data_IF_574978297421
#
_entry.id   IF_574978297421
#
_cell.length_a   1.000
_cell.length_b   1.000
_cell.length_c   1.000
_cell.angle_alpha   90.00
_cell.angle_beta   90.00
_cell.angle_gamma   90.00
#
_symmetry.space_group_name_H-M   'P 1'
#
loop_
_entity.id
_entity.type
_entity.pdbx_description
1 polymer ?
#
# COMPACT_ATOMS: atom_id res chain seq x y z
N UNK A 1 -20.27 -17.93 21.71
CA UNK A 1 -19.24 -18.70 22.63
C UNK A 1 -17.76 -18.22 22.63
N UNK A 2 -16.88 -18.32 23.47
CA UNK A 2 -16.18 -17.59 24.03
C UNK A 2 -14.74 -17.54 23.46
N UNK A 3 -13.99 -16.86 22.91
CA UNK A 3 -12.47 -16.87 22.08
C UNK A 3 -11.90 -17.66 23.46
N UNK A 4 -11.85 -16.89 24.36
CA UNK A 4 -11.18 -16.99 25.67
C UNK A 4 -10.97 -18.70 26.05
N UNK A 5 -12.21 -19.58 25.93
CA UNK A 5 -11.76 -20.62 26.23
C UNK A 5 -11.35 -21.89 25.01
N UNK A 6 -11.08 -21.01 23.83
CA UNK A 6 -10.03 -21.77 22.74
C UNK A 6 -8.44 -21.00 22.94
N UNK A 7 -8.25 -20.58 23.80
CA UNK A 7 -6.82 -20.27 23.85
C UNK A 7 -6.11 -21.19 24.69
N UNK A 8 -6.68 -21.78 25.30
CA UNK A 8 -6.31 -23.09 25.92
C UNK A 8 -5.78 -24.48 25.05
N UNK A 9 -4.92 -24.87 24.38
CA UNK A 9 -4.82 -26.00 23.59
C UNK A 9 -5.06 -27.32 23.98
N UNK A 10 -5.55 -27.50 25.40
CA UNK A 10 -5.69 -28.66 26.19
C UNK A 10 -7.62 -28.83 25.90
N UNK A 11 -8.03 -27.75 26.18
CA UNK A 11 -9.69 -27.58 26.39
C UNK A 11 -10.07 -27.54 24.96
N UNK A 12 -9.53 -27.17 24.36
CA UNK A 12 -9.89 -26.96 22.92
C UNK A 12 -9.71 -28.59 22.52
N UNK A 13 -8.49 -28.94 22.51
CA UNK A 13 -8.73 -30.62 22.02
C UNK A 13 -9.52 -31.48 22.65
N UNK A 14 -9.94 -31.46 24.00
CA UNK A 14 -10.94 -32.08 24.91
C UNK A 14 -11.96 -32.21 24.33
N UNK A 15 -12.41 -30.75 24.43
CA UNK A 15 -13.87 -29.97 23.17
C UNK A 15 -13.97 -30.66 22.29
N UNK A 16 -13.26 -30.62 21.19
CA UNK A 16 -13.25 -31.62 20.04
C UNK A 16 -12.77 -33.16 20.20
N UNK A 17 -12.60 -33.41 20.88
CA UNK A 17 -12.86 -34.61 20.89
C UNK A 17 -14.08 -35.36 21.32
N UNK A 18 -14.83 -34.35 22.27
CA UNK A 18 -16.05 -34.69 22.72
C UNK A 18 -16.57 -34.64 21.32
N UNK A 19 -16.83 -32.88 20.71
CA UNK A 19 -17.39 -33.11 19.33
C UNK A 19 -17.37 -34.39 18.08
N UNK A 20 -15.97 -34.65 18.10
CA UNK A 20 -16.23 -35.73 17.34
C UNK A 20 -16.46 -36.91 17.67
N UNK A 21 -16.41 -37.32 18.56
CA UNK A 21 -16.76 -38.70 19.52
C UNK A 21 -18.58 -38.67 18.91
N UNK A 22 -19.08 -37.87 19.68
CA UNK A 22 -20.35 -37.36 19.38
C UNK A 22 -21.50 -37.45 18.00
N UNK A 23 -20.04 -37.20 17.07
CA UNK A 23 -20.41 -36.82 15.75
C UNK A 23 -20.04 -38.14 15.23
N UNK A 24 -19.21 -39.16 15.18
CA UNK A 24 -19.16 -40.09 15.62
C UNK A 24 -20.30 -41.23 15.82
N UNK A 25 -20.56 -41.26 16.81
CA UNK A 25 -22.21 -42.14 17.40
C UNK A 25 -23.08 -41.42 16.39
N UNK A 26 -23.39 -40.45 15.96
CA UNK A 26 -24.24 -39.78 15.12
C UNK A 26 -24.37 -40.66 13.88
N UNK A 27 -23.52 -40.66 13.30
CA UNK A 27 -23.10 -41.04 11.87
C UNK A 27 -23.00 -42.57 11.68
N UNK A 28 -22.75 -43.48 13.16
CA UNK A 28 -22.81 -44.41 13.26
C UNK A 28 -24.18 -44.91 13.36
N UNK A 29 -25.54 -44.36 13.43
CA UNK A 29 -26.90 -44.93 13.19
C UNK A 29 -27.25 -45.12 11.68
N UNK A 30 -26.13 -44.34 10.67
CA UNK A 30 -26.45 -44.57 9.41
C UNK A 30 -25.60 -46.61 9.30
N UNK A 31 -26.26 -47.36 9.26
CA UNK A 31 -25.89 -48.61 8.92
C UNK A 31 -26.58 -49.18 7.55
N UNK A 32 -25.47 -50.00 6.97
CA UNK A 32 -25.19 -50.49 5.66
C UNK A 32 -25.11 -52.25 6.32
N UNK A 33 -26.42 -53.01 5.44
CA UNK A 33 -26.46 -54.15 5.74
C UNK A 33 -26.29 -54.66 4.44
N UNK A 34 -25.03 -56.01 4.45
CA UNK A 34 -24.74 -56.59 3.00
C UNK A 34 -25.10 -57.88 3.53
N UNK A 35 -25.95 -58.15 2.39
CA UNK A 35 -26.24 -59.65 2.20
C UNK A 35 -25.60 -60.57 2.02
N UNK A 36 -25.90 -61.72 3.42
CA UNK A 36 -24.57 -62.87 3.52
C UNK A 36 -23.79 -62.68 4.31
N UNK A 37 -23.24 -61.39 5.48
CA UNK A 37 -23.10 -61.41 6.30
C UNK A 37 -23.41 -60.94 7.30
N UNK A 38 -23.63 -61.70 8.28
CA UNK A 38 -23.90 -61.22 10.08
C UNK A 38 -22.96 -60.78 10.99
N UNK A 39 -21.81 -61.04 10.68
CA UNK A 39 -20.84 -60.68 11.89
C UNK A 39 -20.09 -59.02 11.79
N UNK A 40 -20.54 -58.14 11.01
CA UNK A 40 -20.03 -57.09 11.16
C UNK A 40 -21.10 -55.98 10.10
N UNK A 41 -21.45 -55.11 11.13
CA UNK A 41 -22.18 -53.99 9.88
C UNK A 41 -21.56 -52.96 10.10
N UNK A 42 -21.89 -52.45 8.82
CA UNK A 42 -21.08 -51.38 7.52
C UNK A 42 -21.63 -49.75 8.14
N UNK A 43 -20.90 -48.99 8.74
CA UNK A 43 -21.43 -47.51 9.24
C UNK A 43 -21.01 -46.11 8.81
N UNK A 44 -21.07 -45.09 9.53
CA UNK A 44 -19.76 -44.26 8.74
C UNK A 44 -19.46 -43.35 9.78
N UNK A 45 -19.14 -44.17 11.14
CA UNK A 45 -18.89 -43.70 12.53
C UNK A 45 -17.41 -43.39 12.43
N UNK A 46 -16.30 -44.01 11.45
CA UNK A 46 -15.39 -43.83 11.10
C UNK A 46 -14.71 -42.64 10.21
N UNK A 47 -15.71 -41.50 9.69
CA UNK A 47 -15.45 -40.55 9.03
C UNK A 47 -14.88 -39.62 10.30
N UNK A 48 -15.34 -39.04 11.05
CA UNK A 48 -15.50 -38.21 12.14
C UNK A 48 -14.08 -38.33 12.69
N UNK A 49 -14.01 -39.62 13.00
CA UNK A 49 -12.76 -40.18 14.13
C UNK A 49 -11.29 -39.44 13.19
N UNK A 50 -11.33 -40.42 11.79
CA UNK A 50 -10.33 -40.20 11.01
C UNK A 50 -10.01 -38.30 10.38
N UNK A 51 -11.12 -37.87 10.61
CA UNK A 51 -11.40 -36.07 10.30
C UNK A 51 -10.80 -35.79 11.76
N UNK A 52 -11.16 -36.09 12.89
CA UNK A 52 -10.52 -35.46 14.05
C UNK A 52 -9.01 -35.15 13.92
N UNK A 53 -8.32 -36.32 13.73
CA UNK A 53 -6.53 -36.38 13.84
C UNK A 53 -6.21 -34.72 13.07
N UNK A 54 -6.88 -34.01 12.30
CA UNK A 54 -6.50 -33.05 11.71
C UNK A 54 -6.14 -31.32 12.25
N UNK A 55 -7.40 -31.71 13.51
CA UNK A 55 -7.76 -30.64 14.21
C UNK A 55 -6.84 -31.34 15.56
N UNK A 56 -6.81 -32.08 16.06
CA UNK A 56 -6.64 -32.51 17.55
C UNK A 56 -5.32 -32.50 17.74
N UNK A 57 -4.64 -31.53 18.32
CA UNK A 57 -3.18 -31.37 18.20
C UNK A 57 -2.45 -32.73 18.89
N UNK A 58 -3.15 -33.33 20.17
CA UNK A 58 -2.26 -33.90 20.86
C UNK A 58 -3.24 -35.50 20.85
N UNK A 59 -2.55 -36.50 20.53
CA UNK A 59 -3.31 -37.38 20.06
C UNK A 59 -3.94 -38.42 20.89
N UNK A 60 -3.57 -37.90 22.34
CA UNK A 60 -3.92 -38.98 23.59
C UNK A 60 -5.51 -38.37 23.80
N UNK A 61 -5.78 -37.47 23.68
CA UNK A 61 -7.26 -36.71 23.31
C UNK A 61 -8.27 -37.68 22.60
N UNK A 62 -8.03 -37.91 21.39
CA UNK A 62 -8.76 -39.06 20.44
C UNK A 62 -8.92 -40.04 21.23
N UNK A 63 -8.74 -40.48 22.08
CA UNK A 63 -9.50 -42.06 23.02
C UNK A 63 -10.88 -41.40 23.51
N UNK A 64 -10.61 -40.18 23.83
CA UNK A 64 -11.83 -39.75 24.46
C UNK A 64 -13.04 -39.96 23.26
N UNK A 65 -12.68 -39.39 21.82
CA UNK A 65 -13.73 -39.70 20.78
C UNK A 65 -14.02 -41.33 20.72
N UNK A 66 -12.81 -41.78 20.43
CA UNK A 66 -13.16 -43.46 20.39
C UNK A 66 -14.17 -43.99 21.64
N UNK A 67 -14.17 -43.76 22.91
CA UNK A 67 -14.69 -44.14 23.93
C UNK A 67 -16.48 -43.48 23.72
N UNK A 68 -16.37 -42.37 22.91
CA UNK A 68 -17.76 -41.90 23.09
C UNK A 68 -18.43 -42.38 21.88
N UNK A 69 -17.99 -42.99 20.72
CA UNK A 69 -18.24 -43.71 19.32
C UNK A 69 -18.24 -44.57 19.81
N UNK A 70 -17.66 -45.83 20.82
CA UNK A 70 -17.80 -47.00 21.25
C UNK A 70 -18.86 -47.18 21.94
N UNK A 71 -19.85 -46.20 22.59
CA UNK A 71 -21.03 -46.65 23.22
C UNK A 71 -22.23 -47.18 22.20
N UNK A 72 -21.82 -46.93 20.72
CA UNK A 72 -23.27 -47.40 20.05
C UNK A 72 -22.68 -48.72 19.73
N UNK A 73 -21.76 -49.51 19.92
CA UNK A 73 -21.21 -51.08 19.75
C UNK A 73 -22.36 -51.79 20.28
N UNK A 74 -23.06 -52.36 19.13
CA UNK A 74 -24.42 -53.31 19.45
C UNK A 74 -23.59 -54.67 20.63
N UNK A 75 -24.92 -54.97 21.02
CA UNK A 75 -24.54 -56.09 22.57
C UNK A 75 -24.05 -57.36 21.73
N UNK A 76 -24.00 -57.61 20.49
CA UNK A 76 -23.47 -58.83 20.04
C UNK A 76 -21.91 -58.84 19.83
N UNK A 77 -21.53 -57.38 19.83
CA UNK A 77 -19.95 -56.77 19.67
C UNK A 77 -19.61 -56.86 20.75
N UNK A 78 -18.06 -56.61 21.16
CA UNK A 78 -17.14 -55.81 22.51
C UNK A 78 -16.98 -54.33 22.12
N UNK A 79 -17.51 -54.09 23.23
CA UNK A 79 -17.00 -52.35 23.41
C UNK A 79 -15.69 -51.96 23.27
N UNK A 80 -15.27 -53.46 24.41
CA UNK A 80 -13.66 -53.07 24.32
C UNK A 80 -12.94 -53.30 23.08
N UNK A 81 -13.35 -54.25 22.21
CA UNK A 81 -12.60 -54.62 20.91
C UNK A 81 -12.95 -53.45 20.16
N UNK A 82 -13.78 -52.81 20.08
CA UNK A 82 -14.52 -51.64 19.75
C UNK A 82 -13.31 -50.58 19.82
N UNK A 83 -13.36 -50.43 21.40
CA UNK A 83 -12.15 -48.81 21.35
C UNK A 83 -10.94 -49.58 21.21
N UNK A 84 -10.08 -50.59 20.88
CA UNK A 84 -9.14 -50.74 20.91
C UNK A 84 -8.47 -51.06 19.27
N UNK A 85 -9.61 -51.63 18.60
CA UNK A 85 -9.47 -51.11 17.16
C UNK A 85 -9.56 -49.49 16.88
N UNK A 86 -10.37 -48.80 17.27
CA UNK A 86 -10.27 -47.40 16.47
C UNK A 86 -8.96 -46.87 17.37
N UNK A 87 -8.68 -46.73 18.63
CA UNK A 87 -7.25 -46.48 19.27
C UNK A 87 -6.25 -46.64 18.61
N UNK A 88 -6.16 -47.81 18.30
CA UNK A 88 -5.24 -48.53 17.18
C UNK A 88 -4.63 -47.80 16.06
N UNK A 89 -5.94 -47.84 15.35
CA UNK A 89 -5.48 -47.34 14.33
C UNK A 89 -5.89 -46.06 14.22
N UNK A 90 -6.59 -45.13 14.83
CA UNK A 90 -6.12 -43.60 15.25
C UNK A 90 -5.24 -43.14 15.67
N UNK A 91 -3.77 -43.96 16.60
CA UNK A 91 -2.55 -43.71 16.64
C UNK A 91 -1.89 -43.84 15.99
N UNK A 92 -1.98 -44.86 15.00
CA UNK A 92 -1.32 -45.05 13.46
C UNK A 92 -1.42 -43.90 12.04
N UNK A 93 -2.72 -43.34 12.46
CA UNK A 93 -3.07 -42.77 11.55
C UNK A 93 -2.92 -40.86 12.30
N UNK A 94 -2.87 -40.70 13.11
CA UNK A 94 -2.40 -39.66 14.08
C UNK A 94 -1.08 -39.07 13.80
N UNK A 95 -0.19 -40.26 13.72
CA UNK A 95 1.36 -40.52 13.52
C UNK A 95 1.44 -40.08 12.03
N UNK A 96 0.95 -41.22 11.28
CA UNK A 96 1.08 -41.01 9.69
C UNK A 96 0.81 -39.37 9.20
N UNK A 97 -0.17 -38.78 10.07
CA UNK A 97 -0.71 -37.40 9.32
C UNK A 97 0.98 -36.69 9.91
N UNK A 98 1.18 -36.66 10.94
CA UNK A 98 2.06 -35.80 11.38
C UNK A 98 3.46 -35.85 10.72
N UNK A 99 4.06 -37.05 10.31
CA UNK A 99 5.14 -37.40 9.20
C UNK A 99 5.26 -37.32 8.21
N UNK A 100 3.73 -37.64 7.33
CA UNK A 100 3.71 -37.74 6.04
C UNK A 100 2.78 -36.99 5.78
N UNK A 101 1.67 -36.75 6.05
CA UNK A 101 0.88 -36.15 5.32
C UNK A 101 0.64 -34.13 5.48
N UNK A 102 1.32 -33.92 6.81
CA UNK A 102 1.42 -32.79 7.36
C UNK A 102 2.37 -31.99 6.39
N UNK A 103 3.69 -32.69 5.92
CA UNK A 103 5.07 -32.10 5.60
C UNK A 103 4.53 -31.98 3.89
N UNK A 104 3.63 -32.53 3.21
CA UNK A 104 3.68 -32.70 2.05
C UNK A 104 2.39 -31.84 1.89
N UNK A 105 1.48 -30.75 2.97
CA UNK A 105 0.48 -30.22 2.76
C UNK A 105 0.03 -29.44 1.47
N UNK A 106 1.40 -28.81 1.04
CA UNK A 106 1.59 -27.64 -0.26
C UNK A 106 1.09 -28.54 -1.20
N UNK A 107 1.74 -29.80 -1.54
CA UNK A 107 1.38 -30.45 -2.42
C UNK A 107 -0.44 -31.68 -2.59
N UNK A 108 -1.06 -30.86 -3.83
CA UNK A 108 -2.27 -31.14 -3.67
C UNK A 108 -2.08 -32.77 -3.88
N UNK A 109 -1.43 -33.09 -5.14
CA UNK A 109 -1.53 -34.60 -5.41
C UNK A 109 -1.00 -35.19 -4.84
N UNK A 110 0.36 -35.01 -3.89
CA UNK A 110 0.70 -35.72 -3.15
C UNK A 110 0.29 -36.16 -1.96
N UNK A 111 -0.36 -35.18 -1.56
CA UNK A 111 -1.36 -35.14 -0.11
C UNK A 111 -2.52 -36.01 -0.80
N UNK A 112 -3.21 -36.39 -1.69
CA UNK A 112 -4.62 -37.06 -1.98
C UNK A 112 -3.53 -38.47 -1.62
N UNK A 113 -2.49 -38.47 -2.50
CA UNK A 113 -2.35 -40.15 -2.90
C UNK A 113 -1.61 -40.66 -1.57
N UNK A 114 -1.02 -39.68 -0.87
CA UNK A 114 -0.42 -40.22 0.67
C UNK A 114 -2.22 -40.26 1.44
N UNK A 115 -3.10 -39.91 1.52
CA UNK A 115 -3.81 -39.68 2.29
C UNK A 115 -4.63 -41.44 1.85
N UNK A 116 -4.35 -41.84 0.55
CA UNK A 116 -4.97 -42.80 0.20
C UNK A 116 -4.35 -44.02 0.56
N UNK A 117 -3.39 -44.08 0.46
CA UNK A 117 -2.20 -45.09 1.16
C UNK A 117 -2.36 -45.09 2.56
N UNK A 118 -2.74 -44.06 3.61
CA UNK A 118 -2.60 -44.16 4.89
C UNK A 118 -4.00 -44.66 5.24
N UNK A 119 -5.01 -43.99 4.62
CA UNK A 119 -6.41 -44.76 4.69
C UNK A 119 -6.78 -46.38 4.53
N UNK A 120 -5.78 -47.00 3.27
CA UNK A 120 -5.52 -48.27 2.27
C UNK A 120 -4.81 -49.17 4.15
N UNK A 121 -3.71 -48.45 4.79
CA UNK A 121 -2.96 -49.01 5.81
C UNK A 121 -3.66 -49.03 7.01
N UNK A 122 -4.88 -47.97 7.44
CA UNK A 122 -5.51 -47.73 8.65
C UNK A 122 -6.70 -49.08 8.67
N UNK A 123 -7.47 -49.49 7.54
CA UNK A 123 -8.28 -50.57 7.48
C UNK A 123 -7.45 -51.48 7.26
N UNK A 124 -6.32 -51.90 6.54
CA UNK A 124 -5.80 -53.16 6.66
C UNK A 124 -5.09 -53.70 7.55
N UNK A 125 -3.88 -52.64 7.95
CA UNK A 125 -3.00 -53.33 8.56
C UNK A 125 -3.60 -52.87 10.38
N UNK A 126 -3.98 -52.06 10.55
CA UNK A 126 -4.53 -51.82 11.94
C UNK A 126 -5.89 -51.65 11.90
N UNK A 127 -6.81 -51.54 11.90
CA UNK A 127 -8.28 -51.66 12.04
C UNK A 127 -8.96 -52.99 12.03
N UNK A 128 -8.33 -53.81 10.48
CA UNK A 128 -9.34 -55.17 10.61
C UNK A 128 -8.34 -56.18 11.51
N UNK A 129 -7.04 -56.12 11.73
CA UNK A 129 -6.23 -57.44 12.47
C UNK A 129 -6.19 -56.77 13.65
N UNK A 130 -6.46 -55.77 14.50
CA UNK A 130 -6.72 -55.68 15.55
C UNK A 130 -8.07 -56.10 16.19
N UNK A 131 -8.83 -55.66 15.23
CA UNK A 131 -10.72 -56.27 15.29
C UNK A 131 -10.51 -57.67 15.59
N UNK A 132 -9.77 -58.35 14.89
CA UNK A 132 -9.53 -60.25 14.69
C UNK A 132 -9.32 -60.38 16.26
N UNK A 133 -8.12 -59.59 16.14
CA UNK A 133 -6.81 -60.29 17.75
C UNK A 133 -7.80 -60.17 18.82
N UNK A 134 -8.52 -58.73 19.36
CA UNK A 134 -8.98 -58.76 20.06
C UNK A 134 -10.75 -59.73 20.56
N UNK A 135 -11.50 -59.41 19.18
CA UNK A 135 -12.44 -60.54 19.09
C UNK A 135 -11.80 -62.16 19.24
N UNK A 136 -10.88 -62.57 18.99
CA UNK A 136 -10.24 -63.73 19.16
C UNK A 136 -9.90 -64.50 20.96
N UNK A 137 -9.04 -63.10 21.43
CA UNK A 137 -9.02 -62.75 22.71
C UNK A 137 -9.77 -63.09 23.38
N UNK A 138 -10.77 -62.11 23.14
CA UNK A 138 -11.98 -62.28 24.50
C UNK A 138 -12.93 -63.52 24.16
N UNK A 139 -12.64 -64.24 23.53
CA UNK A 139 -13.46 -65.49 22.96
C UNK A 139 -14.68 -65.39 22.25
N UNK A 140 -14.89 -64.43 21.63
CA UNK A 140 -16.44 -63.61 20.59
C UNK A 140 -15.98 -64.29 18.99
N UNK A 141 -14.89 -65.06 18.75
CA UNK A 141 -14.73 -65.40 17.68
C UNK A 141 -13.27 -66.89 17.60
N UNK A 142 -14.07 -67.84 17.21
CA UNK A 142 -12.80 -69.07 16.76
C UNK A 142 -12.61 -69.39 15.40
N UNK A 143 -12.75 -68.40 14.66
CA UNK A 143 -12.58 -68.48 13.15
C UNK A 143 -11.14 -68.08 12.98
N UNK A 144 -10.12 -68.90 11.87
CA UNK A 144 -8.70 -68.72 11.58
C UNK A 144 -9.16 -66.95 11.11
N UNK A 145 -7.57 -66.50 11.42
CA UNK A 145 -7.43 -65.22 10.92
C UNK A 145 -7.67 -64.81 9.64
N UNK A 146 -6.90 -65.56 8.43
CA UNK A 146 -7.39 -65.39 7.04
C UNK A 146 -8.40 -64.87 6.69
N UNK A 147 -9.66 -66.60 7.14
CA UNK A 147 -10.67 -66.38 6.52
C UNK A 147 -11.56 -65.25 6.71
N UNK A 148 -11.41 -65.19 8.38
CA UNK A 148 -12.44 -63.78 8.93
C UNK A 148 -11.57 -62.41 8.36
N UNK A 149 -10.42 -61.94 7.76
CA UNK A 149 -9.83 -61.31 7.72
C UNK A 149 -10.65 -61.01 6.41
N UNK A 150 -10.45 -62.06 5.41
CA UNK A 150 -11.28 -61.74 3.61
C UNK A 150 -12.48 -61.43 4.02
N UNK A 151 -13.39 -62.16 4.71
CA UNK A 151 -15.12 -61.73 5.05
C UNK A 151 -15.18 -60.28 5.70
N UNK A 152 -14.60 -59.85 6.70
CA UNK A 152 -14.07 -58.92 6.95
C UNK A 152 -13.96 -57.39 6.14
N UNK A 153 -13.13 -57.57 5.78
CA UNK A 153 -12.40 -56.99 4.19
C UNK A 153 -13.99 -56.41 3.15
N UNK A 154 -14.40 -57.52 2.75
CA UNK A 154 -15.66 -57.67 2.10
C UNK A 154 -16.58 -56.93 2.95
N UNK A 155 -16.63 -57.34 3.97
CA UNK A 155 -17.85 -56.36 4.58
C UNK A 155 -17.70 -54.75 5.25
N UNK A 156 -16.76 -54.58 4.83
CA UNK A 156 -16.39 -52.84 5.15
C UNK A 156 -16.19 -52.55 3.71
N UNK A 157 -16.07 -52.75 2.68
CA UNK A 157 -15.89 -52.42 1.41
C UNK A 157 -16.35 -50.99 1.38
N UNK A 158 -17.56 -50.93 1.74
CA UNK A 158 -18.14 -49.47 1.52
C UNK A 158 -17.85 -48.46 2.45
N UNK A 159 -17.23 -49.02 3.60
CA UNK A 159 -17.22 -48.30 4.78
C UNK A 159 -15.67 -48.02 4.23
N UNK A 160 -15.02 -48.49 3.53
CA UNK A 160 -13.93 -48.25 3.17
C UNK A 160 -13.38 -47.16 2.12
N UNK A 161 -14.43 -47.52 1.06
CA UNK A 161 -14.78 -46.27 -0.09
C UNK A 161 -14.98 -45.45 0.11
N UNK A 162 -16.22 -45.09 1.79
CA UNK A 162 -16.61 -43.85 1.70
C UNK A 162 -15.59 -42.83 2.44
N UNK A 163 -15.02 -43.50 3.75
CA UNK A 163 -14.06 -42.74 4.51
C UNK A 163 -13.02 -42.50 3.20
N UNK A 164 -12.57 -42.96 2.12
CA UNK A 164 -11.48 -42.59 1.39
C UNK A 164 -11.68 -41.44 0.79
N UNK A 165 -12.74 -41.36 0.04
CA UNK A 165 -13.69 -40.33 0.03
C UNK A 165 -13.55 -39.37 0.67
N UNK A 166 -14.67 -38.83 1.23
CA UNK A 166 -14.69 -38.11 2.10
C UNK A 166 -13.56 -37.95 2.74
N UNK A 167 -12.60 -38.51 3.55
CA UNK A 167 -11.58 -37.46 4.36
C UNK A 167 -10.71 -37.24 3.53
N UNK A 168 -10.73 -38.04 2.29
CA UNK A 168 -9.84 -36.94 0.86
C UNK A 168 -10.33 -35.90 0.54
N UNK A 169 -11.30 -35.59 0.52
CA UNK A 169 -12.39 -34.20 0.27
C UNK A 169 -12.35 -33.27 1.32
N UNK A 170 -12.13 -33.72 2.66
CA UNK A 170 -11.79 -33.30 3.57
C UNK A 170 -10.79 -32.58 3.74
N UNK A 171 -9.48 -33.35 3.80
CA UNK A 171 -8.10 -32.98 3.69
C UNK A 171 -8.03 -31.64 2.14
N UNK A 172 -8.19 -32.04 1.42
CA UNK A 172 -8.22 -31.10 0.31
C UNK A 172 -8.87 -29.46 0.46
N UNK A 173 -10.48 -29.59 1.13
CA UNK A 173 -11.00 -28.44 2.02
C UNK A 173 -10.14 -27.94 2.83
N UNK A 174 -8.99 -28.87 3.80
CA UNK A 174 -8.70 -28.10 5.03
C UNK A 174 -7.50 -27.82 4.95
N UNK A 175 -6.41 -28.34 3.62
CA UNK A 175 -5.45 -27.56 3.50
C UNK A 175 -5.52 -26.51 2.64
N UNK A 176 -6.54 -26.25 1.61
CA UNK A 176 -7.13 -25.01 0.98
C UNK A 176 -7.53 -23.93 1.83
N UNK A 177 -7.94 -24.48 2.97
CA UNK A 177 -8.51 -23.26 4.26
C UNK A 177 -7.36 -22.86 4.83
N UNK A 178 -6.50 -23.65 4.98
CA UNK A 178 -4.66 -22.96 5.36
C UNK A 178 -4.14 -22.38 4.72
N UNK A 179 -4.38 -22.24 3.40
CA UNK A 179 -3.55 -21.39 2.35
C UNK A 179 -4.34 -20.37 1.97
N UNK A 180 -5.55 -20.51 2.38
CA UNK A 180 -6.25 -19.22 2.70
C UNK A 180 -5.96 -18.44 3.20
N UNK A 181 -5.99 -19.00 4.28
CA UNK A 181 -5.92 -17.91 5.53
C UNK A 181 -4.72 -17.51 5.59
N UNK A 182 -3.54 -18.22 5.79
CA UNK A 182 -2.19 -17.68 5.12
C UNK A 182 -2.23 -16.21 4.09
N UNK A 183 -2.99 -16.16 3.20
CA UNK A 183 -2.77 -15.76 2.16
C UNK A 183 -3.19 -14.13 2.35
N UNK A 184 -4.65 -14.65 3.55
CA UNK A 184 -5.11 -13.04 3.91
C UNK A 184 -4.31 -12.51 5.09
N UNK A 185 -3.49 -13.08 5.95
CA UNK A 185 -2.64 -12.77 6.78
C UNK A 185 -1.58 -12.09 5.98
N UNK A 186 -1.25 -12.37 5.03
CA UNK A 186 -0.11 -12.03 4.01
C UNK A 186 -0.25 -9.98 3.54
N UNK A 187 -1.42 -10.56 2.94
CA UNK A 187 -2.63 -9.55 2.00
C UNK A 187 -2.67 -8.27 3.25
N UNK A 188 -3.38 -8.37 4.46
CA UNK A 188 -3.49 -7.59 5.29
C UNK A 188 -2.30 -6.70 5.75
N UNK A 189 -1.18 -7.62 6.06
CA UNK A 189 0.24 -6.74 6.55
C UNK A 189 0.29 -6.65 5.39
N UNK A 190 0.39 -6.48 3.90
CA UNK A 190 1.16 -5.86 2.82
C UNK A 190 0.36 -4.35 2.68
N UNK A 191 -1.35 -4.60 2.72
CA UNK A 191 -2.24 -3.95 2.55
C UNK A 191 -1.86 -2.61 3.91
N UNK A 192 -1.76 -3.22 5.10
CA UNK A 192 -0.97 -2.11 5.94
C UNK A 192 -0.24 -1.50 5.68
N UNK A 193 0.96 -2.01 5.31
CA UNK A 193 2.01 -1.37 5.23
C UNK A 193 2.23 -0.42 3.77
N UNK A 194 1.44 -0.83 3.21
CA UNK A 194 1.50 0.41 1.71
C UNK A 194 0.18 1.70 2.24
N UNK A 195 -0.66 1.93 3.31
CA UNK A 195 -1.60 2.41 4.08
C UNK A 195 -0.34 3.23 4.66
N UNK A 196 -0.24 2.69 5.39
CA UNK A 196 1.22 3.66 6.26
C UNK A 196 1.87 4.75 5.03
N UNK A 197 3.10 4.15 4.17
CA UNK A 197 3.52 4.76 3.02
C UNK A 197 2.54 5.75 2.56
N UNK A 198 1.70 5.14 2.34
CA UNK A 198 0.70 6.20 1.23
C UNK A 198 0.11 7.57 2.52
N UNK A 199 0.11 7.06 3.56
CA UNK A 199 -0.09 8.14 4.73
C UNK A 199 0.90 9.04 4.80
N UNK A 200 2.18 8.32 4.83
CA UNK A 200 3.33 9.20 4.99
C UNK A 200 3.83 10.65 3.41
N UNK A 201 3.12 9.70 2.80
CA UNK A 201 3.58 10.53 1.09
C UNK A 201 2.24 11.67 1.01
N UNK A 202 1.09 11.34 1.88
CA UNK A 202 0.40 12.27 1.73
C UNK A 202 0.82 13.35 2.38
N UNK A 203 1.28 13.30 3.84
CA UNK A 203 1.81 14.35 4.89
C UNK A 203 2.79 15.17 4.15
N UNK A 204 3.83 14.52 3.69
CA UNK A 204 5.11 15.22 2.84
C UNK A 204 4.33 15.91 1.49
N UNK A 205 3.81 15.78 0.77
CA UNK A 205 2.82 16.36 -0.14
C UNK A 205 2.02 17.56 -0.14
N UNK A 206 1.17 17.46 1.14
CA UNK A 206 0.42 18.31 1.69
C UNK A 206 1.55 19.40 2.31
N UNK A 207 2.95 19.13 2.85
CA UNK A 207 3.80 20.45 3.65
C UNK A 207 4.61 20.97 2.61
N UNK A 208 4.94 20.02 0.71
CA UNK A 208 5.22 20.52 0.00
C UNK A 208 4.55 22.00 -0.64
N UNK A 209 2.63 21.72 -0.51
CA UNK A 209 2.39 22.17 -1.60
C UNK A 209 2.05 23.37 -0.15
N UNK A 210 2.11 23.80 1.26
CA UNK A 210 1.55 24.64 1.88
C UNK A 210 2.87 25.24 1.48
N UNK A 211 4.20 24.81 1.34
CA UNK A 211 5.47 25.51 1.34
C UNK A 211 5.19 26.31 -0.39
N UNK A 212 5.41 25.57 -1.30
CA UNK A 212 4.65 26.25 -2.39
C UNK A 212 3.46 27.12 -2.88
N UNK A 213 2.68 27.29 -2.01
CA UNK A 213 2.01 28.21 -2.35
C UNK A 213 1.92 29.57 -1.03
N UNK A 214 3.47 29.18 -0.02
CA UNK A 214 3.62 30.85 0.84
C UNK A 214 4.67 30.86 0.02
N UNK A 215 5.56 30.65 -0.85
CA UNK A 215 6.34 31.22 -2.22
C UNK A 215 5.97 31.63 -3.04
N UNK A 216 4.01 31.40 -3.61
CA UNK A 216 3.76 31.60 -5.06
C UNK A 216 2.82 32.92 -4.04
N UNK A 217 2.59 33.23 -2.96
CA UNK A 217 2.27 34.85 -2.43
C UNK A 217 3.19 35.66 -2.16
N UNK A 218 4.59 35.17 -1.62
CA UNK A 218 5.46 35.43 -1.43
C UNK A 218 6.07 36.71 -2.78
N UNK A 219 5.84 35.67 -3.66
CA UNK A 219 6.45 35.80 -5.20
C UNK A 219 5.29 37.18 -5.51
N UNK A 220 4.45 37.16 -5.52
CA UNK A 220 3.04 37.46 -5.86
C UNK A 220 2.96 39.09 -5.20
N UNK A 221 3.72 39.14 -3.89
CA UNK A 221 3.60 40.46 -3.24
C UNK A 221 5.02 41.06 -4.01
N UNK A 222 5.85 40.44 -4.20
CA UNK A 222 7.39 40.91 -4.51
C UNK A 222 6.94 41.31 -6.01
N UNK A 223 6.17 40.75 -7.14
CA UNK A 223 6.21 41.63 -7.76
C UNK A 223 5.46 42.93 -8.08
N UNK A 224 4.37 42.69 -7.48
CA UNK A 224 3.08 44.01 -7.25
C UNK A 224 4.02 44.83 -6.73
N UNK A 225 4.56 44.63 -5.56
CA UNK A 225 5.55 46.00 -5.19
C UNK A 225 6.92 46.38 -5.94
N UNK A 226 7.48 45.81 -6.74
CA UNK A 226 7.95 46.24 -7.74
C UNK A 226 7.32 47.22 -8.90
N UNK A 227 6.06 46.15 -9.56
CA UNK A 227 5.36 46.66 -10.40
C UNK A 227 5.11 48.68 -9.78
N UNK A 228 4.14 48.55 -8.58
CA UNK A 228 4.27 49.94 -8.58
C UNK A 228 5.34 50.63 -8.06
N UNK A 229 6.61 50.38 -7.60
CA UNK A 229 7.34 51.61 -7.62
C UNK A 229 8.24 51.65 -9.32
N UNK A 230 7.70 50.51 -10.08
CA UNK A 230 8.50 50.61 -11.43
C UNK A 230 7.32 52.33 -11.62
N UNK A 231 5.84 52.06 -11.81
CA UNK A 231 4.89 52.99 -12.18
C UNK A 231 4.96 53.89 -11.74
N UNK A 232 5.46 54.31 -10.55
CA UNK A 232 5.85 55.51 -9.64
C UNK A 232 7.14 56.46 -10.59
N UNK A 233 8.23 55.63 -10.75
CA UNK A 233 9.49 55.80 -11.37
C UNK A 233 8.75 56.05 -12.86
N UNK A 234 8.03 55.53 -13.33
CA UNK A 234 7.74 56.31 -15.04
C UNK A 234 6.91 57.19 -14.49
N UNK A 235 5.77 57.44 -13.90
CA UNK A 235 4.99 58.73 -13.95
C UNK A 235 6.03 59.91 -13.61
N UNK A 236 7.19 59.86 -12.78
CA UNK A 236 8.03 61.16 -12.27
C UNK A 236 8.79 61.22 -13.77
N UNK A 237 9.30 60.05 -14.64
CA UNK A 237 10.27 60.44 -15.81
C UNK A 237 9.19 61.41 -16.52
N UNK A 238 7.77 60.56 -16.21
CA UNK A 238 7.06 61.11 -18.09
C UNK A 238 6.99 63.09 -17.13
N UNK A 239 6.41 63.36 -15.83
CA UNK A 239 6.90 64.53 -15.62
C UNK A 239 7.75 65.28 -15.30
N UNK A 240 9.18 65.00 -15.26
CA UNK A 240 10.25 65.57 -15.58
C UNK A 240 10.32 65.88 -17.41
N UNK A 241 10.21 64.41 -18.14
CA UNK A 241 10.13 64.93 -19.83
C UNK A 241 9.05 65.74 -20.22
N UNK A 242 8.01 65.95 -19.49
CA UNK A 242 6.58 67.18 -19.47
C UNK A 242 7.62 68.37 -19.11
N UNK A 243 8.20 68.52 -17.95
CA UNK A 243 8.19 69.83 -17.56
C UNK A 243 9.94 70.68 -18.57
N UNK A 244 10.51 69.68 -19.05
CA UNK A 244 12.06 69.21 -19.53
C UNK A 244 11.35 70.64 -21.04
N UNK A 245 10.29 69.63 -21.76
CA UNK A 245 9.94 70.34 -22.89
C UNK A 245 9.09 71.10 -23.24
N UNK A 246 8.07 71.07 -22.28
CA UNK A 246 7.31 72.28 -22.51
C UNK A 246 7.33 73.67 -21.52
N UNK A 247 7.53 73.60 -20.57
CA UNK A 247 7.95 74.33 -19.51
C UNK A 247 8.93 75.12 -19.48
N UNK A 248 10.49 74.32 -19.27
CA UNK A 248 11.56 75.22 -19.65
C UNK A 248 11.82 75.24 -20.97
N UNK A 249 11.78 74.74 -21.81
CA UNK A 249 12.44 75.10 -23.71
C UNK A 249 11.39 76.37 -24.24
N UNK A 250 9.93 76.27 -23.63
CA UNK A 250 9.43 77.30 -24.04
C UNK A 250 9.54 78.79 -23.70
N UNK A 251 9.78 78.99 -22.52
CA UNK A 251 10.65 80.59 -21.89
C UNK A 251 11.94 81.00 -22.34
N UNK A 252 12.89 79.78 -22.33
CA UNK A 252 14.16 79.81 -23.08
C UNK A 252 14.03 80.15 -24.34
N UNK A 253 13.08 79.36 -25.52
CA UNK A 253 12.89 79.78 -26.65
C UNK A 253 12.85 81.53 -27.05
N UNK A 254 11.58 82.00 -26.17
CA UNK A 254 11.08 83.65 -26.05
C UNK A 254 12.72 84.16 -25.73
N UNK A 255 13.27 83.88 -24.37
CA UNK A 255 14.45 84.75 -24.51
C UNK A 255 15.16 84.91 -25.53
N UNK A 256 15.84 83.53 -26.08
CA UNK A 256 16.30 83.59 -27.10
C UNK A 256 16.25 84.49 -27.94
N UNK A 257 14.51 84.33 -28.27
CA UNK A 257 13.94 85.10 -29.79
C UNK A 257 14.13 86.91 -29.05
N UNK A 258 13.75 87.50 -28.02
CA UNK A 258 14.20 88.57 -27.07
C UNK A 258 15.64 88.82 -27.84
N UNK A 259 16.51 88.27 -27.40
CA UNK A 259 18.31 88.55 -26.64
C UNK A 259 18.19 88.78 -28.30
N UNK A 260 18.10 88.28 -29.73
CA UNK A 260 18.60 87.88 -31.07
C UNK A 260 17.29 89.44 -31.38
N UNK A 261 16.16 89.41 -31.20
CA UNK A 261 15.66 91.06 -31.65
C UNK A 261 16.59 91.70 -30.81
N UNK A 262 17.12 92.14 -30.02
CA UNK A 262 17.77 93.26 -28.77
C UNK A 262 19.04 93.78 -29.51
N UNK A 263 19.70 92.16 -29.92
CA UNK A 263 21.17 92.14 -30.79
C UNK A 263 20.60 92.96 -31.81
N UNK A 264 20.00 92.60 -33.08
CA UNK A 264 20.07 93.14 -34.23
C UNK A 264 19.55 94.64 -34.10
N UNK A 265 18.40 95.20 -33.26
CA UNK A 265 18.31 96.74 -33.12
C UNK A 265 19.28 97.39 -32.50
N UNK A 266 20.17 97.36 -31.56
CA UNK A 266 20.67 97.53 -30.91
C UNK A 266 22.21 98.69 -31.32
N UNK A 267 22.63 99.34 -31.38
CA UNK A 267 23.22 100.23 -31.89
C UNK A 267 24.49 100.47 -31.16
N UNK A 268 24.46 100.16 -29.51
CA UNK A 268 25.60 100.53 -28.58
C UNK A 268 26.32 99.37 -28.52
N UNK A 269 28.06 99.22 -28.98
CA UNK A 269 28.86 98.31 -29.03
C UNK A 269 28.88 96.67 -27.71
N UNK A 270 28.35 97.96 -26.48
CA UNK A 270 28.17 97.34 -25.09
C UNK A 270 27.76 96.35 -25.05
N UNK A 271 26.33 96.96 -25.24
CA UNK A 271 25.25 96.16 -24.98
C UNK A 271 24.65 95.16 -26.00
N UNK A 272 25.64 94.96 -27.51
CA UNK A 272 25.40 93.97 -28.07
C UNK A 272 26.41 92.68 -27.99
N UNK A 273 27.87 93.30 -26.87
CA UNK A 273 29.07 91.70 -27.12
C UNK A 273 27.60 91.58 -25.35
N UNK A 274 27.32 91.95 -24.62
CA UNK A 274 26.69 91.40 -23.23
C UNK A 274 25.39 90.39 -24.36
N UNK A 275 24.93 90.89 -24.78
CA UNK A 275 23.38 90.41 -25.29
C UNK A 275 24.53 88.92 -26.40
N UNK A 276 25.23 89.05 -27.44
CA UNK A 276 25.97 87.80 -27.84
C UNK A 276 26.36 86.57 -26.70
N UNK A 277 26.82 87.00 -25.13
CA UNK A 277 26.92 86.25 -24.77
C UNK A 277 25.94 85.61 -23.98
N UNK A 278 25.05 86.43 -23.86
CA UNK A 278 23.31 86.22 -23.06
C UNK A 278 22.91 85.15 -24.28
N UNK A 279 23.03 85.21 -25.38
CA UNK A 279 22.62 84.20 -26.71
C UNK A 279 23.11 83.13 -27.03
N UNK A 280 24.98 82.97 -26.86
CA UNK A 280 25.32 81.70 -26.39
C UNK A 280 24.60 81.06 -25.82
N UNK A 281 24.90 81.65 -24.36
CA UNK A 281 24.58 80.83 -22.69
C UNK A 281 23.33 80.11 -22.64
N UNK A 282 22.28 81.37 -23.51
CA UNK A 282 20.87 80.35 -23.77
C UNK A 282 20.63 79.25 -24.86
N UNK A 283 21.93 79.34 -25.89
CA UNK A 283 22.03 78.64 -27.21
C UNK A 283 22.91 76.93 -26.00
N UNK A 284 23.48 77.32 -25.46
CA UNK A 284 23.91 75.87 -24.50
C UNK A 284 22.98 75.67 -23.30
N UNK A 285 22.31 76.51 -22.76
CA UNK A 285 21.39 76.02 -22.02
C UNK A 285 19.59 75.16 -22.97
N UNK A 286 19.70 75.73 -24.27
CA UNK A 286 18.66 75.06 -24.92
C UNK A 286 19.35 73.37 -25.22
N UNK A 287 20.45 73.08 -25.84
CA UNK A 287 21.21 72.19 -26.07
C UNK A 287 20.92 70.91 -24.94
N UNK A 288 21.52 71.46 -23.67
CA UNK A 288 21.38 70.98 -22.45
C UNK A 288 19.88 70.02 -22.01
N UNK A 289 19.04 71.22 -22.29
CA UNK A 289 17.65 70.91 -22.34
C UNK A 289 16.88 70.04 -23.29
N UNK A 290 17.35 69.85 -24.90
CA UNK A 290 17.07 69.03 -25.79
C UNK A 290 18.14 67.80 -25.46
N UNK A 291 19.00 67.84 -25.10
CA UNK A 291 19.90 66.50 -24.40
C UNK A 291 19.03 65.60 -22.99
N UNK A 292 18.60 66.28 -22.35
CA UNK A 292 17.76 65.53 -21.51
C UNK A 292 16.47 65.21 -21.45
N UNK A 293 15.86 66.32 -22.60
CA UNK A 293 14.88 65.64 -23.42
C UNK A 293 14.83 64.22 -24.19
N UNK A 294 15.55 64.24 -24.53
CA UNK A 294 16.22 62.64 -25.59
C UNK A 294 16.41 61.63 -24.60
N UNK A 295 16.82 62.10 -23.49
CA UNK A 295 17.47 60.83 -22.61
C UNK A 295 16.08 60.55 -21.68
N UNK A 296 14.87 61.51 -21.32
CA UNK A 296 13.61 60.98 -20.49
C UNK A 296 12.99 59.83 -21.50
N UNK A 297 12.60 60.83 -22.70
CA UNK A 297 11.73 60.06 -23.89
C UNK A 297 12.08 58.91 -24.35
N UNK A 298 13.51 58.61 -24.28
CA UNK A 298 13.43 57.09 -24.75
C UNK A 298 13.26 55.74 -23.62
N UNK A 299 12.71 55.95 -22.91
CA UNK A 299 12.38 54.99 -21.75
C UNK A 299 13.73 53.95 -21.18
N UNK A 300 14.67 53.92 -21.91
CA UNK A 300 15.55 52.83 -21.96
C UNK A 300 17.29 53.62 -21.26
N UNK A 301 17.60 52.94 -19.73
CA UNK A 301 18.98 53.05 -19.35
C UNK A 301 19.72 53.26 -20.49
N UNK A 302 20.41 54.12 -20.49
CA UNK A 302 21.25 54.61 -21.38
C UNK A 302 22.59 52.97 -21.11
N UNK A 303 23.04 52.83 -21.97
CA UNK A 303 24.20 52.22 -21.81
C UNK A 303 25.28 53.03 -20.87
N UNK A 304 26.26 52.25 -20.67
CA UNK A 304 27.46 53.34 -20.02
C UNK A 304 27.95 54.09 -20.75
N UNK A 305 28.26 53.33 -22.38
CA UNK A 305 29.02 54.16 -23.24
C UNK A 305 27.93 55.58 -23.63
N UNK A 306 27.02 55.22 -23.76
CA UNK A 306 25.50 56.46 -23.61
C UNK A 306 25.82 57.75 -22.51
N UNK A 307 25.76 56.90 -21.21
CA UNK A 307 26.45 57.90 -20.19
C UNK A 307 27.61 58.71 -20.44
N UNK A 308 28.56 57.43 -20.79
CA UNK A 308 29.88 57.95 -21.00
C UNK A 308 30.41 59.23 -21.71
N UNK A 309 29.67 58.99 -23.32
CA UNK A 309 29.24 59.88 -24.59
C UNK A 309 28.48 61.23 -23.71
N UNK A 310 27.61 61.36 -23.06
CA UNK A 310 27.07 62.26 -22.27
C UNK A 310 27.64 63.62 -21.71
N UNK A 311 27.78 62.95 -20.50
CA UNK A 311 29.26 62.98 -19.77
C UNK A 311 30.41 64.19 -20.59
N UNK A 312 30.73 63.18 -21.43
CA UNK A 312 32.21 64.00 -22.42
C UNK A 312 31.46 65.16 -22.75
N UNK A 313 30.51 64.80 -23.46
CA UNK A 313 29.83 66.53 -24.16
C UNK A 313 29.19 67.45 -23.65
N UNK A 314 28.64 67.40 -22.52
CA UNK A 314 28.45 67.78 -21.05
C UNK A 314 29.96 68.65 -20.73
N UNK A 315 31.10 67.64 -20.28
CA UNK A 315 32.15 68.73 -20.33
C UNK A 315 32.71 69.22 -21.71
N UNK A 316 32.43 69.00 -22.53
CA UNK A 316 32.88 69.59 -23.84
C UNK A 316 32.55 71.02 -23.67
N UNK A 317 31.09 70.99 -23.91
CA UNK A 317 30.26 72.39 -23.77
C UNK A 317 30.82 73.20 -22.24
N UNK A 318 31.00 73.03 -21.31
CA UNK A 318 31.47 73.93 -20.41
C UNK A 318 33.16 73.87 -20.55
N UNK A 319 34.05 73.37 -21.26
CA UNK A 319 35.30 73.62 -21.64
C UNK A 319 34.86 74.57 -22.71
N UNK A 320 34.04 74.44 -23.64
CA UNK A 320 33.67 75.77 -24.58
C UNK A 320 33.67 76.72 -24.24
N UNK A 321 33.21 77.22 -23.02
CA UNK A 321 32.57 78.34 -22.48
C UNK A 321 33.87 78.86 -22.16
N UNK A 322 34.84 77.63 -21.03
CA UNK A 322 35.75 78.45 -20.46
C UNK A 322 36.80 78.71 -21.20
N UNK A 323 36.88 78.54 -22.70
CA UNK A 323 38.17 79.18 -23.64
C UNK A 323 37.78 80.17 -24.26
N UNK A 324 36.33 80.70 -23.79
CA UNK A 324 35.79 81.90 -24.21
C UNK A 324 35.83 83.22 -24.05
N UNK A 325 36.48 82.67 -22.29
CA UNK A 325 36.90 83.89 -21.52
C UNK A 325 38.53 84.57 -21.51
#
# INVERSE_FOLDING_TARGET
MDKKLFKNQHIRDVILSVIFGLLSTLLGLVKFNIPGFTAAISSLNEIPLLISVFYISNPFYLIISVVISALTTPDQGSVYSTILMHAGGLAFFGVYYHLILKKNSEQLVKSILFCAVGITLYYAVFLIPIFIITNQLLGLNETDFIPFYTELRSSLYFEYITSLLVVTLFLVQFNYGKKLQKYSISLEEIVSERTEELRSTIEELNHANEELTFMNDGLDLIVKNRTTELEERNYQLTEYAFINSHLLRAPLARVLGLTDLIRMESTDPRTKELMDKLFNSCGELDEIIKLMSTQLSGGSILSTTQKENLKNKINEIIAQRDNLN
#
